data_IF_107625702145
#
_entry.id   IF_107625702145
#
_cell.length_a   1.000
_cell.length_b   1.000
_cell.length_c   1.000
_cell.angle_alpha   90.00
_cell.angle_beta   90.00
_cell.angle_gamma   90.00
#
_symmetry.space_group_name_H-M   'P 1'
#
loop_
_entity.id
_entity.type
_entity.pdbx_description
1 polymer ?
#
# COMPACT_ATOMS: atom_id res chain seq x y z
N UNK A 1 2.23 -23.50 -2.08
CA UNK A 1 3.07 -24.05 -2.98
C UNK A 1 3.49 -22.77 -4.09
N UNK A 2 5.02 -22.48 -4.22
CA UNK A 2 5.33 -21.63 -5.54
C UNK A 2 5.69 -22.21 -6.42
N UNK A 3 5.07 -23.43 -6.78
CA UNK A 3 5.53 -24.08 -8.28
C UNK A 3 6.29 -22.79 -9.34
N UNK A 4 7.05 -23.29 -9.68
CA UNK A 4 6.91 -22.43 -11.35
C UNK A 4 5.76 -22.86 -12.10
N UNK A 5 4.52 -22.26 -11.95
CA UNK A 5 3.43 -22.90 -12.79
C UNK A 5 3.06 -22.24 -13.75
N UNK A 6 3.34 -23.06 -14.94
CA UNK A 6 3.40 -22.93 -16.03
C UNK A 6 1.58 -21.91 -16.92
N UNK A 7 2.72 -20.77 -17.49
CA UNK A 7 1.12 -19.69 -17.62
C UNK A 7 0.29 -20.45 -18.05
N UNK A 8 -1.04 -20.07 -17.02
CA UNK A 8 -2.35 -19.84 -17.53
C UNK A 8 -3.17 -19.61 -18.46
N UNK A 9 -3.82 -20.58 -19.75
CA UNK A 9 -4.54 -19.71 -20.67
C UNK A 9 -5.02 -18.32 -20.24
N UNK A 10 -5.33 -16.98 -21.21
CA UNK A 10 -5.72 -16.16 -20.81
C UNK A 10 -7.35 -16.16 -20.25
N UNK A 11 -7.72 -15.74 -18.81
CA UNK A 11 -8.69 -15.87 -18.33
C UNK A 11 -8.78 -14.14 -18.63
N UNK A 12 -9.85 -13.35 -19.33
CA UNK A 12 -10.04 -12.30 -19.31
C UNK A 12 -11.22 -12.23 -18.64
N UNK A 13 -10.50 -11.58 -16.94
CA UNK A 13 -11.63 -10.53 -16.06
C UNK A 13 -12.19 -9.74 -16.90
N UNK A 14 -13.37 -9.70 -16.77
CA UNK A 14 -14.16 -8.17 -16.90
C UNK A 14 -13.82 -7.26 -15.98
N UNK A 15 -13.57 -6.04 -16.37
CA UNK A 15 -13.72 -4.45 -15.39
C UNK A 15 -14.87 -4.97 -15.04
N UNK A 16 -14.38 -4.41 -13.02
CA UNK A 16 -15.85 -4.04 -12.58
C UNK A 16 -16.39 -2.69 -13.14
N UNK A 17 -17.29 -2.52 -12.99
CA UNK A 17 -18.04 -1.56 -14.06
C UNK A 17 -17.41 -0.30 -12.72
N UNK A 18 -16.89 -0.70 -11.72
CA UNK A 18 -17.01 1.32 -10.85
C UNK A 18 -15.63 0.26 -10.51
N UNK A 19 -15.01 1.40 -9.84
CA UNK A 19 -14.04 1.21 -9.13
C UNK A 19 -14.33 0.76 -7.61
N UNK A 20 -14.19 -0.38 -7.12
CA UNK A 20 -14.22 -0.56 -5.41
C UNK A 20 -13.28 -0.15 -4.31
N UNK A 21 -12.16 0.64 -4.93
CA UNK A 21 -11.64 1.40 -3.86
C UNK A 21 -10.96 3.11 -4.56
N UNK A 22 -10.78 3.98 -4.40
CA UNK A 22 -10.46 5.52 -5.16
C UNK A 22 -9.44 6.13 -3.79
N UNK A 23 -8.36 5.96 -3.72
CA UNK A 23 -7.31 6.19 -3.09
C UNK A 23 -6.55 7.21 -3.59
N UNK A 24 -6.20 8.25 -2.98
CA UNK A 24 -6.00 9.36 -2.97
C UNK A 24 -4.71 10.04 -2.39
N UNK A 25 -3.56 10.01 -3.16
CA UNK A 25 -2.55 10.25 -2.89
C UNK A 25 -2.35 12.26 -2.39
N UNK A 26 -3.07 12.88 -1.47
CA UNK A 26 -3.52 14.17 -0.99
C UNK A 26 -2.26 15.06 -1.07
N UNK A 27 -0.95 14.55 -0.84
CA UNK A 27 0.33 15.37 -0.68
C UNK A 27 1.52 14.51 -1.43
N UNK A 28 2.52 14.78 -1.81
CA UNK A 28 3.79 14.32 -2.40
C UNK A 28 4.94 14.12 -1.47
N UNK A 29 4.83 14.20 -0.17
CA UNK A 29 6.18 14.33 0.52
C UNK A 29 5.57 13.67 1.80
N UNK A 30 6.75 12.97 2.57
CA UNK A 30 6.26 11.99 3.64
C UNK A 30 7.32 12.46 4.75
N UNK A 31 7.15 12.49 6.29
CA UNK A 31 7.83 13.24 7.53
C UNK A 31 8.90 11.87 7.81
N UNK A 32 8.86 10.72 7.54
CA UNK A 32 9.71 9.60 7.70
C UNK A 32 10.67 9.12 6.37
N UNK A 33 11.81 8.70 6.86
CA UNK A 33 12.73 8.37 5.67
C UNK A 33 13.06 7.30 5.91
N UNK A 34 11.82 5.97 5.97
CA UNK A 34 12.12 4.39 6.32
C UNK A 34 12.86 4.11 4.97
N UNK A 35 13.94 3.00 5.36
CA UNK A 35 14.76 2.24 4.90
C UNK A 35 14.40 1.32 3.31
N UNK A 36 13.13 0.97 3.36
CA UNK A 36 12.19 0.09 2.88
C UNK A 36 11.19 0.66 1.71
N UNK A 37 11.65 2.00 1.59
CA UNK A 37 10.36 2.57 0.45
C UNK A 37 11.49 4.18 -0.14
N UNK A 38 11.02 3.67 -1.08
CA UNK A 38 11.80 4.81 -2.50
C UNK A 38 11.52 6.72 -1.97
N UNK A 39 10.47 6.66 -1.63
CA UNK A 39 9.55 8.07 -1.20
C UNK A 39 10.62 8.43 0.32
N UNK A 40 10.58 7.55 1.08
CA UNK A 40 11.45 7.33 1.90
C UNK A 40 13.15 8.17 2.00
N UNK A 41 13.78 7.37 1.22
CA UNK A 41 15.11 7.24 0.59
C UNK A 41 15.09 8.39 -0.24
N UNK A 42 14.34 9.12 -1.36
CA UNK A 42 14.41 10.07 -1.84
C UNK A 42 14.87 9.29 -3.53
N UNK A 43 14.67 8.26 -3.77
CA UNK A 43 14.86 7.62 -5.20
C UNK A 43 13.54 8.12 -6.13
N UNK A 44 13.67 9.21 -6.66
CA UNK A 44 12.54 9.88 -7.53
C UNK A 44 12.07 9.39 -9.36
N UNK A 45 13.74 8.46 -9.13
CA UNK A 45 14.00 8.12 -10.31
C UNK A 45 13.13 6.54 -10.94
N UNK A 46 12.37 5.80 -9.35
CA UNK A 46 11.91 4.95 -9.63
C UNK A 46 10.19 4.98 -10.10
N UNK A 47 9.99 3.92 -10.55
CA UNK A 47 8.23 3.99 -10.39
C UNK A 47 7.57 4.90 -9.28
N UNK A 48 7.57 4.47 -8.18
CA UNK A 48 6.97 4.34 -7.01
C UNK A 48 7.54 5.76 -6.62
N UNK A 49 8.51 6.47 -6.82
CA UNK A 49 9.11 7.56 -6.37
C UNK A 49 8.56 8.43 -7.64
N UNK A 50 8.50 8.33 -8.51
CA UNK A 50 7.78 9.09 -9.44
C UNK A 50 6.98 9.53 -9.72
N UNK A 51 6.13 8.07 -8.91
CA UNK A 51 4.40 7.90 -8.95
C UNK A 51 3.77 9.37 -8.07
N UNK A 52 4.70 9.26 -6.83
CA UNK A 52 4.48 10.17 -5.47
C UNK A 52 4.90 11.22 -5.52
N UNK A 53 6.35 11.17 -6.05
CA UNK A 53 7.45 12.68 -5.32
C UNK A 53 7.25 13.50 -6.07
N UNK A 54 7.99 14.61 -6.74
CA UNK A 54 8.24 15.61 -7.08
C UNK A 54 9.31 16.78 -7.00
N UNK A 55 9.15 17.59 -8.25
CA UNK A 55 10.60 18.83 -7.61
C UNK A 55 9.92 19.51 -6.92
N UNK A 56 8.72 19.83 -6.74
CA UNK A 56 7.95 20.81 -5.77
C UNK A 56 6.72 19.76 -4.36
N UNK A 57 7.17 20.47 -3.61
CA UNK A 57 5.86 19.55 -2.44
C UNK A 57 4.93 20.25 -2.91
N UNK A 58 3.35 19.48 -3.14
CA UNK A 58 2.32 19.58 -3.59
C UNK A 58 1.36 19.15 -2.58
N UNK A 59 0.08 19.63 -2.52
CA UNK A 59 -0.90 19.03 -1.50
C UNK A 59 -1.92 19.54 -2.37
N UNK A 60 -3.25 18.55 -2.35
CA UNK A 60 -4.37 18.78 -2.61
C UNK A 60 -5.63 19.43 -2.67
N UNK A 61 -5.59 20.44 -3.21
CA UNK A 61 -6.27 21.45 -2.87
C UNK A 61 -8.24 21.16 -2.23
N UNK A 62 -8.23 21.55 -1.43
CA UNK A 62 -9.49 21.22 -0.99
C UNK A 62 -11.14 20.68 -1.78
N UNK A 63 -10.87 21.68 -2.24
CA UNK A 63 -11.82 22.26 -3.80
C UNK A 63 -11.82 20.84 -4.77
N UNK A 64 -10.68 20.44 -4.62
CA UNK A 64 -10.04 19.05 -6.26
C UNK A 64 -10.57 18.00 -5.05
N UNK A 65 -10.34 17.68 -3.88
CA UNK A 65 -10.91 16.71 -3.11
C UNK A 65 -12.54 16.34 -2.69
N UNK A 66 -13.08 17.94 -2.99
CA UNK A 66 -14.52 17.74 -2.69
C UNK A 66 -15.49 16.91 -4.29
N UNK A 67 -14.62 17.84 -5.57
CA UNK A 67 -15.01 17.42 -6.56
C UNK A 67 -14.99 16.04 -6.73
N UNK A 68 -13.65 15.26 -6.25
CA UNK A 68 -13.55 13.63 -6.33
C UNK A 68 -14.42 13.26 -5.68
N UNK A 69 -14.84 13.72 -4.65
CA UNK A 69 -15.86 12.90 -3.36
C UNK A 69 -16.95 13.31 -3.78
N UNK A 70 -18.01 14.33 -4.41
CA UNK A 70 -19.30 14.37 -5.19
C UNK A 70 -19.16 13.15 -6.32
N UNK A 71 -18.08 13.49 -7.41
CA UNK A 71 -18.47 12.22 -8.32
C UNK A 71 -18.17 10.57 -7.83
N UNK A 72 -17.47 10.46 -6.46
CA UNK A 72 -17.78 9.01 -5.93
C UNK A 72 -18.83 9.17 -5.76
N UNK A 73 -19.36 10.07 -4.99
CA UNK A 73 -21.19 9.61 -4.32
C UNK A 73 -22.16 9.34 -5.61
N UNK A 74 -21.81 10.21 -6.88
CA UNK A 74 -22.34 9.59 -8.01
C UNK A 74 -21.99 7.81 -9.14
N UNK A 75 -21.05 8.35 -9.01
CA UNK A 75 -20.37 7.25 -9.62
C UNK A 75 -20.36 5.56 -9.28
N UNK A 76 -19.78 5.47 -7.92
CA UNK A 76 -19.05 4.40 -7.32
C UNK A 76 -19.33 4.93 -5.59
N UNK A 77 -20.55 5.39 -5.37
CA UNK A 77 -21.10 5.19 -3.49
C UNK A 77 -20.33 4.14 -2.88
N UNK A 78 -20.05 2.92 -3.33
CA UNK A 78 -19.92 1.83 -2.61
C UNK A 78 -18.84 2.02 -2.39
N UNK A 79 -17.56 2.59 -3.21
CA UNK A 79 -16.29 1.89 -3.40
C UNK A 79 -15.93 2.79 -1.90
N UNK A 80 -14.63 2.46 -0.97
CA UNK A 80 -13.79 2.89 -0.29
C UNK A 80 -13.23 4.08 -1.02
N UNK A 81 -12.85 5.16 -0.19
CA UNK A 81 -12.68 6.47 0.14
C UNK A 81 -10.99 6.06 0.70
N UNK A 82 -9.73 5.76 0.15
CA UNK A 82 -8.87 5.79 0.51
C UNK A 82 -7.83 6.99 0.59
N UNK A 83 -7.44 7.60 1.57
CA UNK A 83 -6.07 8.37 1.82
C UNK A 83 -5.16 7.52 2.24
N UNK A 84 -3.85 7.51 1.48
CA UNK A 84 -2.93 6.94 1.51
C UNK A 84 -1.50 7.38 0.94
N UNK A 85 -0.28 6.63 0.80
CA UNK A 85 1.19 6.05 0.30
C UNK A 85 1.91 7.17 0.61
N UNK A 86 1.83 8.40 0.77
CA UNK A 86 2.61 9.25 1.56
C UNK A 86 2.03 9.14 3.24
N UNK A 87 2.09 10.76 3.77
CA UNK A 87 1.72 11.29 5.06
C UNK A 87 0.24 12.21 5.28
N UNK A 88 -0.88 10.79 5.51
CA UNK A 88 -1.93 12.00 5.16
C UNK A 88 -2.33 12.56 5.98
N UNK A 89 -2.24 12.08 7.38
CA UNK A 89 -2.27 13.13 8.30
C UNK A 89 -1.16 14.30 8.33
N UNK A 90 -0.03 15.15 7.38
CA UNK A 90 0.40 15.72 7.03
C UNK A 90 -0.09 17.00 6.42
N UNK A 91 -1.63 16.21 5.68
CA UNK A 91 -2.54 17.32 4.84
C UNK A 91 -3.41 18.14 5.41
N UNK A 92 -2.85 19.55 5.46
CA UNK A 92 -3.90 20.59 6.73
C UNK A 92 -5.49 19.79 6.52
N UNK A 93 -6.23 20.09 5.31
CA UNK A 93 -7.36 19.80 5.18
C UNK A 93 -8.30 18.76 5.66
N UNK A 94 -7.14 17.62 5.88
CA UNK A 94 -7.62 16.02 6.07
C UNK A 94 -9.16 16.26 7.22
N UNK A 95 -9.19 16.83 8.06
CA UNK A 95 -10.63 17.15 8.83
C UNK A 95 -11.60 17.33 8.68
N UNK A 96 -11.53 18.39 7.78
CA UNK A 96 -12.59 18.97 6.56
C UNK A 96 -13.30 18.27 5.48
N UNK A 97 -12.05 16.78 5.10
CA UNK A 97 -12.29 16.67 3.64
C UNK A 97 -13.00 14.91 4.19
N UNK A 98 -12.79 14.47 5.57
CA UNK A 98 -13.13 13.68 6.21
C UNK A 98 -14.42 13.82 6.39
N UNK A 99 -15.00 15.31 7.36
CA UNK A 99 -16.25 15.28 7.40
C UNK A 99 -16.67 16.16 6.24
N UNK A 100 -16.77 16.13 5.02
CA UNK A 100 -17.10 16.30 4.02
C UNK A 100 -17.99 14.63 3.31
N UNK A 101 -16.57 13.86 3.12
CA UNK A 101 -16.87 12.43 2.84
C UNK A 101 -17.98 11.98 3.68
N UNK A 102 -17.92 12.01 5.30
CA UNK A 102 -19.11 11.29 5.81
C UNK A 102 -20.68 11.81 5.45
N UNK A 103 -20.49 13.03 5.37
CA UNK A 103 -21.94 13.83 5.27
C UNK A 103 -22.21 13.19 3.71
N UNK A 104 -21.51 12.85 2.88
CA UNK A 104 -21.91 12.00 1.61
C UNK A 104 -21.92 10.73 1.32
N UNK A 105 -21.72 10.25 2.66
CA UNK A 105 -22.01 8.87 3.30
C UNK A 105 -20.94 7.99 2.59
N UNK A 106 -19.46 8.30 2.59
CA UNK A 106 -18.56 7.71 1.48
C UNK A 106 -17.79 7.36 3.08
N UNK A 107 -17.19 6.12 2.72
CA UNK A 107 -16.31 5.02 3.28
C UNK A 107 -15.09 5.56 3.69
N UNK A 108 -14.55 5.91 4.09
CA UNK A 108 -13.20 6.76 4.26
C UNK A 108 -12.32 6.28 5.07
N UNK A 109 -11.09 5.75 4.86
CA UNK A 109 -9.92 4.84 5.44
C UNK A 109 -8.88 6.06 5.05
N UNK A 110 -8.20 5.71 6.03
CA UNK A 110 -6.60 6.50 6.27
C UNK A 110 -5.57 5.68 6.74
N UNK A 111 -4.22 5.96 5.86
CA UNK A 111 -2.79 4.76 6.12
C UNK A 111 -2.07 5.55 6.69
N UNK A 112 -1.65 5.64 8.08
CA UNK A 112 -0.71 6.59 8.14
C UNK A 112 0.74 5.86 8.73
N UNK A 113 1.98 6.72 9.21
CA UNK A 113 3.20 6.22 9.63
C UNK A 113 2.74 6.68 11.09
N UNK A 114 1.74 7.11 11.43
CA UNK A 114 1.18 7.55 13.16
C UNK A 114 2.31 8.55 14.08
N UNK A 115 2.92 9.17 13.39
CA UNK A 115 4.03 10.53 13.93
C UNK A 115 2.98 11.77 14.34
N UNK A 116 2.08 12.10 13.21
CA UNK A 116 1.06 13.00 13.93
C UNK A 116 0.08 13.17 14.46
N UNK A 117 -0.34 11.33 14.29
CA UNK A 117 -1.94 10.79 14.89
C UNK A 117 -2.03 11.24 16.65
N UNK A 118 -1.23 11.50 17.31
CA UNK A 118 -1.64 12.44 19.17
C UNK A 118 -2.05 13.87 18.74
N UNK A 119 -1.45 14.57 17.84
CA UNK A 119 -2.23 15.52 16.98
C UNK A 119 -3.11 15.70 16.74
N UNK A 120 -3.54 15.19 15.74
CA UNK A 120 -4.67 14.88 14.46
C UNK A 120 -6.07 13.75 15.21
N UNK A 121 -5.46 13.16 16.43
CA UNK A 121 -6.63 11.83 16.63
C UNK A 121 -8.20 12.53 16.75
N UNK A 122 -8.77 13.59 16.70
CA UNK A 122 -9.63 14.02 17.12
C UNK A 122 -10.66 14.49 15.30
N UNK A 123 -9.74 14.56 14.48
CA UNK A 123 -9.98 14.51 13.19
C UNK A 123 -10.89 12.91 12.62
N UNK A 124 -10.55 12.15 13.40
CA UNK A 124 -10.51 11.01 12.90
C UNK A 124 -11.53 9.99 13.53
N UNK A 125 -12.06 10.73 14.84
CA UNK A 125 -13.02 9.89 15.50
C UNK A 125 -14.65 10.61 14.73
N UNK A 126 -15.36 10.75 15.73
CA UNK A 126 -16.96 10.70 15.22
C UNK A 126 -17.56 10.06 14.26
N UNK A 127 -17.03 8.90 13.53
CA UNK A 127 -18.08 8.01 12.48
C UNK A 127 -17.29 8.90 11.11
N UNK A 128 -16.43 9.61 11.00
CA UNK A 128 -15.92 10.34 9.99
C UNK A 128 -14.48 9.38 9.23
N UNK A 129 -13.86 8.35 9.73
CA UNK A 129 -12.87 7.76 9.67
C UNK A 129 -13.64 6.59 9.75
N UNK A 130 -13.50 5.60 8.96
CA UNK A 130 -14.21 4.21 9.30
C UNK A 130 -12.80 3.57 9.15
N UNK A 131 -11.69 3.54 8.94
CA UNK A 131 -10.72 2.30 9.06
C UNK A 131 -9.55 3.16 9.02
N UNK A 132 -8.85 3.02 10.55
CA UNK A 132 -7.28 3.70 10.49
C UNK A 132 -6.14 2.69 10.37
N UNK A 133 -5.52 2.39 9.55
CA UNK A 133 -4.52 2.12 9.27
C UNK A 133 -2.86 2.35 9.73
N UNK A 134 -2.30 1.85 10.46
CA UNK A 134 -1.00 2.26 11.73
C UNK A 134 -0.04 1.48 10.99
N UNK A 135 0.77 1.71 10.45
CA UNK A 135 1.90 1.32 9.98
C UNK A 135 3.27 1.41 11.52
N UNK A 136 3.81 0.04 11.57
CA UNK A 136 4.46 -0.45 12.70
C UNK A 136 5.02 -1.56 12.23
N UNK A 137 7.01 -1.13 12.30
CA UNK A 137 7.24 -2.38 11.84
C UNK A 137 8.07 -3.25 12.85
N UNK A 138 7.94 -2.91 14.25
CA UNK A 138 8.39 -4.09 15.35
C UNK A 138 8.59 -3.12 16.50
N UNK A 139 9.08 -4.43 17.29
CA UNK A 139 9.55 -3.36 18.63
C UNK A 139 9.76 -2.29 18.55
N UNK A 140 10.06 -1.22 19.60
CA UNK A 140 10.36 0.03 19.25
C UNK A 140 11.71 0.26 19.09
N UNK A 141 12.92 -0.18 19.65
CA UNK A 141 14.02 0.36 18.82
C UNK A 141 14.14 -0.54 17.20
N UNK A 142 13.60 -1.63 16.77
CA UNK A 142 13.82 -2.02 15.23
C UNK A 142 12.91 -1.03 14.52
N UNK A 143 11.40 -0.33 15.19
CA UNK A 143 10.81 0.61 14.32
C UNK A 143 11.45 1.40 13.93
N UNK A 144 11.93 2.06 15.04
CA UNK A 144 12.60 3.99 15.26
C UNK A 144 13.46 3.45 14.07
N UNK A 145 14.29 2.55 13.98
CA UNK A 145 15.67 2.28 13.25
C UNK A 145 14.93 2.17 11.69
N UNK A 146 13.84 0.92 11.51
CA UNK A 146 13.14 0.93 10.10
C UNK A 146 13.10 2.15 9.88
N UNK A 147 12.57 3.45 10.78
CA UNK A 147 11.36 4.68 10.08
C UNK A 147 12.66 5.64 10.25
N UNK A 148 13.80 5.47 10.88
CA UNK A 148 14.95 6.80 10.85
C UNK A 148 14.32 7.47 11.54
N UNK A 149 13.49 7.43 12.68
CA UNK A 149 13.10 8.40 13.72
C UNK A 149 12.78 7.39 14.91
N UNK A 150 13.59 8.23 16.11
CA UNK A 150 13.51 7.93 17.63
C UNK A 150 12.35 8.33 18.30
N UNK A 151 11.74 7.84 18.31
CA UNK A 151 10.42 7.74 19.28
C UNK A 151 9.22 7.84 18.12
N UNK A 152 9.11 7.33 16.91
CA UNK A 152 7.65 7.10 16.39
C UNK A 152 7.13 6.55 16.55
N UNK A 153 7.70 5.21 16.95
CA UNK A 153 6.92 3.39 17.69
C UNK A 153 6.08 4.53 18.94
N UNK A 154 6.81 4.93 19.89
CA UNK A 154 6.28 5.72 20.98
C UNK A 154 4.82 7.06 20.58
N UNK A 155 4.99 7.60 19.59
CA UNK A 155 4.32 8.58 18.81
C UNK A 155 2.73 7.34 18.38
N UNK A 156 2.90 6.89 17.50
CA UNK A 156 2.20 6.24 16.70
C UNK A 156 1.16 5.43 17.80
N UNK A 157 2.16 4.36 18.75
CA UNK A 157 1.24 4.09 19.98
C UNK A 157 0.35 5.14 21.24
N UNK A 158 0.74 6.14 21.04
CA UNK A 158 -0.03 7.13 21.79
C UNK A 158 -1.03 7.74 20.89
N UNK A 159 -0.70 7.76 19.72
CA UNK A 159 -1.81 7.94 18.71
C UNK A 159 -3.06 7.05 19.01
N UNK A 160 -2.82 6.16 18.62
CA UNK A 160 -3.90 4.24 18.77
C UNK A 160 -4.00 4.41 19.47
N UNK A 161 -3.91 4.93 21.20
CA UNK A 161 -4.57 4.93 22.06
C UNK A 161 -5.45 6.23 22.32
N UNK A 162 -5.18 7.39 21.92
CA UNK A 162 -6.06 8.61 22.31
C UNK A 162 -7.12 8.72 20.82
N UNK A 163 -7.06 7.97 19.88
CA UNK A 163 -8.11 7.62 18.52
C UNK A 163 -9.09 6.77 18.96
N UNK A 164 -8.57 5.83 19.92
CA UNK A 164 -9.43 4.48 20.16
C UNK A 164 -10.29 5.27 21.79
N UNK A 165 -9.90 5.89 22.48
CA UNK A 165 -10.65 6.60 23.81
C UNK A 165 -11.68 7.51 23.54
N UNK A 166 -11.70 8.06 22.08
CA UNK A 166 -12.19 8.84 21.46
C UNK A 166 -13.85 8.50 21.19
N UNK A 167 -15.21 9.36 20.96
CA UNK A 167 -16.55 8.54 20.98
C UNK A 167 -16.55 8.21 19.20
N UNK A 168 -16.89 6.82 18.71
CA UNK A 168 -17.08 6.70 17.44
C UNK A 168 -15.65 6.16 17.10
N UNK A 169 -14.59 5.87 17.47
CA UNK A 169 -13.19 5.81 17.20
C UNK A 169 -13.20 4.56 15.76
N UNK A 170 -12.43 4.90 14.55
CA UNK A 170 -12.28 3.94 13.63
C UNK A 170 -12.09 2.52 14.27
N UNK A 171 -11.99 1.53 12.77
CA UNK A 171 -11.19 0.69 13.57
C UNK A 171 -9.81 0.76 13.12
N UNK A 172 -8.87 0.26 14.30
CA UNK A 172 -7.72 0.18 14.15
C UNK A 172 -7.17 -1.02 13.52
N UNK A 173 -6.29 -0.70 12.58
CA UNK A 173 -5.25 -2.30 11.96
C UNK A 173 -3.73 -1.57 12.27
N UNK A 174 -2.92 -2.66 12.04
CA UNK A 174 -1.59 -2.06 12.33
C UNK A 174 -1.04 -3.06 11.25
N UNK A 175 -0.43 -2.52 10.39
CA UNK A 175 0.84 -3.25 9.50
C UNK A 175 2.04 -2.75 9.66
N UNK A 176 2.87 -4.38 9.98
CA UNK A 176 4.18 -4.34 9.76
C UNK A 176 4.87 -5.22 8.49
N UNK A 177 5.75 -3.82 7.35
CA UNK A 177 6.58 -4.51 7.01
C UNK A 177 7.72 -5.94 7.15
N UNK A 178 7.90 -6.75 6.68
CA UNK A 178 8.59 -7.88 6.92
C UNK A 178 9.95 -7.28 6.16
N UNK A 179 10.78 -7.17 6.98
CA UNK A 179 12.06 -6.41 6.32
C UNK A 179 13.70 -7.65 7.12
N UNK A 180 15.01 -7.64 6.55
CA UNK A 180 15.93 -7.99 7.26
C UNK A 180 16.28 -7.57 8.62
N UNK A 181 15.70 -6.19 9.07
CA UNK A 181 15.97 -5.93 10.16
C UNK A 181 14.77 -6.36 11.54
N UNK A 182 13.25 -7.18 11.24
CA UNK A 182 12.99 -7.39 11.99
C UNK A 182 12.62 -8.51 12.34
N UNK A 183 13.23 -9.41 10.92
CA UNK A 183 13.03 -11.36 10.98
C UNK A 183 13.45 -11.34 12.49
N UNK A 184 12.59 -12.79 13.40
CA UNK A 184 13.27 -13.38 14.66
C UNK A 184 12.81 -12.19 15.72
N UNK A 185 11.96 -11.08 15.55
CA UNK A 185 11.31 -9.69 16.33
C UNK A 185 9.89 -9.39 16.35
N UNK A 186 9.16 -10.09 14.95
CA UNK A 186 8.18 -10.19 14.62
C UNK A 186 7.09 -10.67 15.73
N UNK A 187 7.53 -11.91 16.30
CA UNK A 187 6.81 -12.14 17.26
C UNK A 187 6.70 -11.97 18.82
N UNK A 188 7.89 -11.45 19.28
CA UNK A 188 7.48 -10.22 20.32
C UNK A 188 7.26 -8.58 19.94
N UNK A 189 7.45 -7.96 18.64
CA UNK A 189 6.06 -7.24 17.57
C UNK A 189 4.85 -7.53 18.71
N UNK A 190 4.04 -8.65 17.86
CA UNK A 190 2.37 -8.89 17.98
C UNK A 190 2.35 -9.15 19.30
N UNK A 191 3.20 -9.53 20.60
CA UNK A 191 3.19 -9.46 22.21
C UNK A 191 2.69 -8.32 22.35
N UNK A 192 3.87 -7.35 21.73
CA UNK A 192 3.17 -5.32 22.26
C UNK A 192 2.47 -5.18 21.81
N UNK A 193 1.36 -5.65 20.53
CA UNK A 193 -0.01 -5.16 20.15
C UNK A 193 -0.78 -5.55 21.08
N UNK A 194 -1.02 -6.74 21.54
CA UNK A 194 -1.48 -7.22 22.21
C UNK A 194 -2.20 -5.76 23.14
N UNK A 195 -1.26 -5.01 23.68
CA UNK A 195 -1.62 -4.06 24.34
C UNK A 195 -2.40 -2.83 24.35
N UNK A 196 -2.58 -2.69 22.84
CA UNK A 196 -3.48 -1.79 21.83
C UNK A 196 -4.67 -2.34 21.34
N UNK A 197 -5.48 -1.40 20.80
CA UNK A 197 -7.07 -1.73 21.32
C UNK A 197 -7.28 -2.07 19.56
N UNK A 198 -6.57 -3.05 19.03
CA UNK A 198 -6.81 -3.47 17.30
C UNK A 198 -7.69 -4.71 16.76
N UNK A 199 -8.32 -4.37 15.80
CA UNK A 199 -8.94 -4.95 15.11
C UNK A 199 -8.20 -5.68 14.47
N UNK A 200 -7.05 -5.52 14.12
CA UNK A 200 -6.19 -6.68 12.65
C UNK A 200 -4.54 -6.22 13.17
N UNK A 201 -3.79 -6.78 12.92
CA UNK A 201 -2.51 -7.18 12.88
C UNK A 201 -2.17 -7.60 11.50
N UNK A 202 -1.61 -6.99 10.23
CA UNK A 202 -0.83 -7.50 9.45
C UNK A 202 0.68 -7.65 9.12
N UNK A 203 1.22 -8.86 8.97
CA UNK A 203 2.88 -8.84 8.27
C UNK A 203 2.79 -8.95 7.43
N UNK A 204 3.47 -8.22 6.36
CA UNK A 204 3.28 -7.58 5.11
C UNK A 204 4.67 -7.94 4.75
N UNK A 205 4.93 -9.22 3.38
CA UNK A 205 6.20 -9.19 2.91
C UNK A 205 6.47 -8.39 2.05
N UNK A 206 7.54 -7.70 2.00
CA UNK A 206 8.18 -6.42 1.61
C UNK A 206 8.18 -6.74 -0.09
N UNK A 207 7.93 -5.62 -0.97
CA UNK A 207 7.29 -5.68 -2.29
C UNK A 207 8.57 -5.02 -2.73
N UNK A 208 9.02 -5.83 -3.68
CA UNK A 208 10.64 -5.72 -4.75
C UNK A 208 10.47 -5.66 -5.65
N UNK A 209 11.39 -4.77 -6.40
CA UNK A 209 11.45 -5.04 -7.72
C UNK A 209 12.84 -4.93 -7.94
N UNK A 210 13.70 -5.76 -8.77
CA UNK A 210 15.48 -6.37 -8.73
C UNK A 210 15.41 -5.62 -9.75
N UNK A 211 17.11 -5.18 -9.93
CA UNK A 211 17.27 -4.94 -11.58
C UNK A 211 17.17 -5.67 -12.64
N UNK A 212 17.63 -7.10 -12.61
CA UNK A 212 17.06 -8.33 -12.85
C UNK A 212 15.67 -8.72 -13.63
N UNK A 213 14.73 -8.05 -12.76
CA UNK A 213 13.51 -8.10 -13.23
C UNK A 213 12.82 -6.90 -13.62
N UNK A 214 13.36 -5.34 -13.58
CA UNK A 214 13.25 -4.83 -14.15
C UNK A 214 13.39 -4.84 -15.86
N UNK A 215 14.91 -5.08 -15.92
CA UNK A 215 15.43 -5.47 -17.57
C UNK A 215 14.64 -6.59 -18.03
N UNK A 216 14.22 -7.41 -17.17
CA UNK A 216 13.40 -8.60 -18.17
C UNK A 216 11.84 -8.44 -18.65
N UNK A 217 11.44 -7.34 -17.48
CA UNK A 217 10.26 -6.68 -17.65
C UNK A 217 9.78 -5.83 -18.91
N UNK A 218 11.27 -4.96 -19.38
CA UNK A 218 11.10 -3.85 -20.09
C UNK A 218 11.67 -4.71 -21.59
N UNK A 219 12.06 -5.45 -21.37
CA UNK A 219 12.79 -6.14 -22.86
C UNK A 219 11.58 -6.26 -23.59
N UNK A 220 9.94 -7.00 -22.60
CA UNK A 220 8.84 -7.43 -23.90
C UNK A 220 7.83 -6.17 -22.93
N UNK A 221 7.23 -5.66 -22.55
CA UNK A 221 6.82 -4.85 -21.85
C UNK A 221 7.26 -2.68 -21.82
N UNK A 222 8.55 -2.81 -22.15
CA UNK A 222 9.39 -2.02 -21.51
C UNK A 222 8.67 -0.12 -22.56
N UNK A 223 7.78 -0.25 -23.75
CA UNK A 223 7.61 0.64 -24.25
C UNK A 223 6.66 1.06 -23.93
N UNK A 224 5.76 0.34 -23.50
CA UNK A 224 4.20 0.77 -22.64
C UNK A 224 4.28 0.89 -21.32
N UNK A 225 4.87 -0.06 -20.90
CA UNK A 225 4.67 0.02 -19.25
C UNK A 225 6.43 -0.28 -18.54
N UNK A 226 6.53 1.21 -18.54
CA UNK A 226 8.59 1.24 -18.12
C UNK A 226 8.95 0.93 -16.65
N UNK A 227 9.72 -0.57 -16.05
CA UNK A 227 9.84 -0.53 -14.95
C UNK A 227 10.99 -0.04 -14.23
N UNK A 228 11.23 0.00 -12.96
CA UNK A 228 12.11 0.16 -12.56
C UNK A 228 12.61 -0.76 -11.19
N UNK A 229 14.20 -0.53 -11.12
CA UNK A 229 13.97 -1.30 -9.53
C UNK A 229 13.46 -0.41 -8.27
N UNK A 230 13.12 -1.08 -7.47
CA UNK A 230 11.95 -0.59 -6.18
C UNK A 230 12.12 -1.41 -4.70
N UNK A 231 12.53 -0.65 -4.04
CA UNK A 231 12.36 -1.08 -2.30
C UNK A 231 13.44 -1.72 -2.06
N UNK A 232 14.95 -1.82 -3.01
CA UNK A 232 16.30 -2.14 -2.49
C UNK A 232 17.31 -1.41 -2.32
N UNK A 233 17.28 -0.46 -2.35
CA UNK A 233 18.43 0.94 -2.15
C UNK A 233 18.99 0.68 -0.93
N UNK A 234 17.93 0.78 0.35
CA UNK A 234 18.41 0.88 1.71
C UNK A 234 17.97 -0.27 2.48
N UNK A 235 17.52 -1.18 2.00
CA UNK A 235 16.81 -2.48 2.67
C UNK A 235 17.32 -3.57 0.99
N UNK A 236 18.29 -4.83 1.96
CA UNK A 236 18.46 -5.74 0.79
C UNK A 236 17.25 -6.92 1.26
N UNK A 237 15.72 -6.93 0.77
CA UNK A 237 14.67 -7.93 0.79
C UNK A 237 15.43 -9.40 0.54
N UNK A 238 16.74 -9.58 -0.03
CA UNK A 238 16.86 -10.83 -0.81
C UNK A 238 17.89 -11.11 0.54
N UNK A 239 18.44 -10.72 1.13
CA UNK A 239 19.36 -10.95 2.58
C UNK A 239 18.30 -11.56 3.80
N UNK A 240 17.11 -11.46 3.67
CA UNK A 240 16.13 -12.05 4.58
C UNK A 240 16.81 -13.70 4.89
N UNK A 241 16.89 -14.26 5.98
CA UNK A 241 16.90 -15.13 6.47
C UNK A 241 15.51 -16.13 6.74
N UNK A 242 15.46 -16.62 5.55
CA UNK A 242 14.00 -17.14 5.23
C UNK A 242 13.97 -18.52 6.30
N UNK A 243 15.22 -19.07 6.75
CA UNK A 243 14.64 -20.55 7.46
C UNK A 243 14.14 -19.95 8.80
N UNK A 244 14.53 -18.63 9.69
CA UNK A 244 14.17 -17.89 11.06
C UNK A 244 13.03 -17.54 10.67
N UNK A 245 12.53 -16.60 9.59
CA UNK A 245 11.12 -16.37 9.42
C UNK A 245 10.30 -17.10 9.16
N UNK A 246 10.73 -18.39 8.73
CA UNK A 246 9.62 -19.87 8.33
C UNK A 246 9.53 -20.36 9.49
N UNK A 247 10.51 -19.88 10.64
CA UNK A 247 10.36 -20.68 12.02
C UNK A 247 9.54 -19.99 12.86
N UNK A 248 9.80 -18.54 13.25
CA UNK A 248 8.84 -17.36 13.45
C UNK A 248 7.19 -17.54 13.17
N UNK A 249 6.88 -17.39 12.26
CA UNK A 249 5.67 -17.66 11.15
C UNK A 249 5.02 -19.04 11.86
N UNK A 250 5.25 -20.01 12.04
CA UNK A 250 5.30 -21.28 12.60
C UNK A 250 4.86 -21.04 14.10
N UNK A 251 5.84 -20.41 14.87
CA UNK A 251 5.65 -19.99 16.45
C UNK A 251 4.26 -18.91 16.40
N UNK A 252 4.49 -18.17 15.79
CA UNK A 252 3.50 -17.04 15.46
C UNK A 252 1.63 -17.48 14.93
N UNK A 253 1.88 -18.84 14.19
CA UNK A 253 0.33 -19.09 13.92
C UNK A 253 -0.02 -20.63 14.88
N UNK A 254 0.87 -20.60 15.89
CA UNK A 254 0.50 -21.71 17.40
C UNK A 254 -0.45 -20.62 18.36
N UNK A 255 -0.21 -19.45 18.28
CA UNK A 255 -0.71 -18.78 19.51
C UNK A 255 -1.55 -17.88 18.77
N UNK A 256 -2.34 -17.69 20.09
CA UNK A 256 -3.88 -17.06 20.01
C UNK A 256 -3.53 -15.50 20.49
N UNK A 257 -3.92 -14.47 19.15
CA UNK A 257 -3.89 -12.89 19.39
C UNK A 257 -5.25 -12.47 19.46
N UNK A 258 -4.96 -11.45 20.28
CA UNK A 258 -6.76 -10.85 20.45
C UNK A 258 -7.52 -10.24 19.26
N UNK A 259 -6.56 -10.10 18.30
CA UNK A 259 -6.56 -9.42 17.22
C UNK A 259 -6.68 -10.37 15.56
N UNK A 260 -7.44 -9.87 14.62
CA UNK A 260 -7.38 -10.86 13.60
C UNK A 260 -5.27 -10.58 13.08
N UNK A 261 -4.92 -11.73 12.97
CA UNK A 261 -3.76 -11.70 12.32
C UNK A 261 -3.68 -11.81 10.46
N UNK A 262 -2.95 -11.65 9.93
CA UNK A 262 -3.17 -11.56 8.43
C UNK A 262 -1.42 -11.87 8.18
N UNK A 263 -1.39 -12.31 7.21
CA UNK A 263 0.15 -12.72 6.57
C UNK A 263 -0.24 -12.51 5.33
N UNK A 264 0.10 -11.59 4.20
CA UNK A 264 -0.04 -10.92 3.13
C UNK A 264 1.77 -10.68 2.44
N UNK A 265 1.51 -12.00 0.97
CA UNK A 265 0.88 -13.06 0.82
C UNK A 265 1.44 -14.05 1.36
N UNK A 266 0.26 -14.79 1.90
CA UNK A 266 0.42 -16.38 2.31
C UNK A 266 1.31 -16.99 2.16
N UNK A 267 2.89 -16.65 3.06
CA UNK A 267 4.28 -17.20 2.65
C UNK A 267 4.78 -17.19 4.03
N UNK A 268 4.42 -18.31 4.14
CA UNK A 268 5.00 -19.02 5.77
C UNK A 268 6.29 -19.96 6.07
N UNK A 269 6.16 -21.12 4.37
CA UNK A 269 6.94 -22.22 4.54
C UNK A 269 8.54 -22.04 4.16
N UNK A 270 9.72 -22.16 4.55
CA UNK A 270 10.66 -21.33 4.19
C UNK A 270 11.59 -21.81 2.66
N UNK A 271 10.60 -22.80 2.27
CA UNK A 271 10.91 -23.08 0.29
C UNK A 271 9.90 -21.91 -0.17
N UNK A 272 8.47 -21.71 0.13
CA UNK A 272 7.78 -20.36 -0.33
C UNK A 272 8.57 -19.20 -0.07
N UNK A 273 9.40 -19.02 0.87
CA UNK A 273 10.05 -17.86 1.16
C UNK A 273 11.50 -17.54 0.59
N UNK A 274 12.25 -18.55 -0.22
CA UNK A 274 13.35 -18.56 -0.23
C UNK A 274 12.81 -18.69 -1.81
N UNK A 275 12.20 -19.08 -2.47
CA UNK A 275 12.00 -18.65 -3.68
C UNK A 275 10.97 -17.05 -4.09
N UNK A 276 10.19 -16.38 -3.20
CA UNK A 276 10.15 -15.23 -2.95
C UNK A 276 11.32 -14.44 -2.83
N UNK A 277 12.07 -14.78 -1.87
CA UNK A 277 13.18 -13.41 -1.33
C UNK A 277 14.55 -13.22 -1.97
N UNK A 278 14.29 -14.85 -2.22
CA UNK A 278 16.26 -15.30 -2.56
C UNK A 278 16.54 -15.81 -3.88
N UNK A 279 15.40 -16.02 -4.76
CA UNK A 279 15.41 -16.65 -6.04
C UNK A 279 14.38 -15.20 -6.93
N UNK A 280 15.33 -14.11 -6.84
CA UNK A 280 13.90 -13.15 -7.57
C UNK A 280 13.79 -13.25 -9.30
N UNK A 281 14.32 -14.25 -9.95
CA UNK A 281 14.32 -14.46 -11.35
C UNK A 281 13.63 -15.40 -11.14
N UNK A 282 12.96 -16.21 -10.18
CA UNK A 282 11.79 -17.07 -10.43
C UNK A 282 10.18 -16.48 -10.41
N UNK A 283 9.98 -16.10 -11.19
CA UNK A 283 8.41 -15.54 -11.58
C UNK A 283 7.34 -16.23 -10.58
N UNK A 284 6.53 -15.26 -9.50
CA UNK A 284 5.39 -15.45 -8.55
C UNK A 284 4.56 -14.75 -8.38
N UNK A 285 3.32 -15.31 -8.21
CA UNK A 285 2.23 -15.00 -7.90
C UNK A 285 1.56 -15.43 -9.17
N UNK A 286 -0.54 -14.87 -9.14
CA UNK A 286 -0.84 -15.05 -10.35
C UNK A 286 -1.88 -14.08 -10.83
N UNK A 287 -2.08 -13.66 -10.11
CA UNK A 287 -3.15 -12.37 -11.05
C UNK A 287 -3.42 -11.00 -10.41
N UNK A 288 -3.23 -9.62 -11.04
CA UNK A 288 -3.47 -8.26 -10.11
C UNK A 288 -5.01 -8.20 -10.35
N UNK A 289 -5.66 -8.33 -9.28
CA UNK A 289 -6.70 -8.13 -9.68
C UNK A 289 -6.89 -6.28 -9.13
N UNK A 290 -6.25 -5.40 -8.37
CA UNK A 290 -6.23 -4.65 -7.97
C UNK A 290 -6.36 -2.82 -9.84
N UNK A 291 -6.00 -4.04 -10.63
CA UNK A 291 -6.26 -3.38 -12.17
C UNK A 291 -7.56 -3.00 -12.28
N UNK A 292 -8.46 -3.82 -12.10
CA UNK A 292 -9.95 -3.69 -12.03
C UNK A 292 -10.74 -3.90 -10.45
N UNK A 293 -10.00 -2.86 -9.94
CA UNK A 293 -10.97 -2.77 -8.55
C UNK A 293 -9.92 -1.57 -7.81
N UNK A 294 -8.73 -1.00 -8.10
CA UNK A 294 -8.66 0.34 -7.52
C UNK A 294 -8.13 1.25 -8.53
N UNK A 295 -8.46 2.68 -8.16
CA UNK A 295 -8.28 4.21 -9.14
C UNK A 295 -7.64 4.66 -8.20
N UNK A 296 -6.31 4.88 -8.06
CA UNK A 296 -5.27 5.94 -7.82
C UNK A 296 -5.87 7.21 -8.13
N UNK A 297 -5.52 8.46 -7.59
CA UNK A 297 -5.74 9.89 -7.58
C UNK A 297 -4.51 10.64 -7.11
N UNK A 298 -3.61 11.26 -7.42
CA UNK A 298 -2.33 12.09 -6.93
C UNK A 298 -2.86 13.32 -6.67
N UNK A 299 -1.77 14.40 -5.64
CA UNK A 299 -2.81 15.46 -5.28
C UNK A 299 -2.65 16.62 -6.51
N UNK A 300 -2.46 16.58 -7.65
CA UNK A 300 -2.96 17.33 -8.58
C UNK A 300 -4.08 17.06 -9.64
N UNK A 301 -4.35 15.86 -9.21
CA UNK A 301 -5.74 14.99 -10.02
C UNK A 301 -5.34 14.13 -11.17
N UNK A 302 -3.72 13.77 -10.95
CA UNK A 302 -3.50 13.25 -11.92
C UNK A 302 -3.73 11.39 -12.02
N UNK A 303 -4.50 10.68 -12.53
CA UNK A 303 -4.53 9.51 -12.64
C UNK A 303 -3.32 8.64 -12.46
N UNK A 304 -3.00 7.57 -11.71
CA UNK A 304 -1.74 6.81 -11.24
C UNK A 304 -2.20 5.25 -11.31
N UNK A 305 -1.50 4.55 -12.32
CA UNK A 305 -2.65 3.35 -12.36
C UNK A 305 -2.54 2.32 -11.66
N UNK A 306 -3.27 1.55 -10.83
CA UNK A 306 -3.86 1.03 -9.78
C UNK A 306 -3.49 1.52 -8.22
N UNK A 307 -1.97 1.49 -8.28
CA UNK A 307 -1.64 2.46 -6.60
C UNK A 307 0.21 2.86 -7.69
N UNK A 308 0.48 3.38 -6.49
CA UNK A 308 1.54 4.26 -6.49
C UNK A 308 2.97 3.14 -6.83
N UNK A 309 2.99 2.12 -6.82
CA UNK A 309 4.25 1.34 -7.45
C UNK A 309 4.06 0.73 -7.98
N UNK A 310 2.78 1.03 -9.37
CA UNK A 310 2.37 0.32 -10.38
C UNK A 310 3.51 1.49 -11.32
N UNK A 311 3.87 1.00 -12.66
CA UNK A 311 3.89 1.51 -14.38
C UNK A 311 3.94 3.30 -13.85
N UNK A 312 4.71 3.91 -14.49
CA UNK A 312 4.50 5.19 -14.31
C UNK A 312 3.96 5.75 -16.00
N UNK A 313 2.71 5.63 -16.03
CA UNK A 313 2.14 6.34 -17.33
C UNK A 313 1.31 7.35 -16.83
N UNK A 314 1.17 8.43 -17.58
CA UNK A 314 -0.11 9.83 -17.62
C UNK A 314 -1.25 8.68 -18.08
N UNK A 315 -2.34 8.55 -17.01
CA UNK A 315 -3.64 8.18 -18.03
C UNK A 315 -4.73 9.52 -18.10
N UNK A 316 -5.40 10.15 -17.46
CA UNK A 316 -5.79 11.71 -17.32
C UNK A 316 -5.78 12.30 -16.08
N UNK A 317 -6.35 13.41 -16.79
CA UNK A 317 -6.65 14.33 -14.79
C UNK A 317 -7.76 13.83 -15.17
N UNK A 318 -8.26 13.69 -13.57
CA UNK A 318 -9.52 13.84 -13.03
C UNK A 318 -10.33 15.23 -13.34
N UNK A 319 -9.74 16.07 -13.41
CA UNK A 319 -10.53 17.47 -13.65
C UNK A 319 -10.87 17.69 -14.95
N UNK A 320 -10.78 17.23 -16.33
CA UNK A 320 -10.58 17.32 -17.50
C UNK A 320 -11.90 16.17 -17.67
N UNK A 321 -11.98 14.53 -17.18
CA UNK A 321 -12.43 13.55 -17.57
C UNK A 321 -13.05 12.96 -16.64
N UNK A 322 -13.31 13.57 -15.08
CA UNK A 322 -13.81 12.91 -14.46
C UNK A 322 -13.16 11.14 -14.10
N UNK A 323 -14.17 10.36 -12.73
CA UNK A 323 -13.63 9.62 -12.26
C UNK A 323 -13.91 8.35 -13.42
N UNK A 324 -15.67 8.38 -13.76
CA UNK A 324 -15.68 7.81 -15.06
C UNK A 324 -14.75 8.08 -16.32
N UNK A 325 -14.43 8.48 -16.72
CA UNK A 325 -13.46 8.85 -18.11
C UNK A 325 -12.27 8.60 -17.36
N UNK A 326 -11.86 8.35 -16.61
CA UNK A 326 -10.54 7.58 -16.02
C UNK A 326 -10.47 5.91 -15.61
N UNK A 327 -11.49 6.08 -15.10
CA UNK A 327 -11.68 4.43 -15.28
C UNK A 327 -11.64 3.80 -16.38
N UNK A 328 -12.79 4.18 -17.49
CA UNK A 328 -12.98 3.64 -18.57
C UNK A 328 -11.83 4.22 -19.42
N UNK A 329 -10.77 5.09 -19.31
CA UNK A 329 -9.89 5.29 -20.41
C UNK A 329 -8.95 4.13 -21.02
N UNK A 330 -8.92 4.46 -22.02
CA UNK A 330 -8.38 3.32 -23.47
C UNK A 330 -6.26 3.07 -22.67
N UNK A 331 -6.22 3.77 -21.62
CA UNK A 331 -4.93 3.39 -21.48
C UNK A 331 -4.49 2.29 -20.28
N UNK A 332 -6.01 2.65 -19.34
CA UNK A 332 -6.02 1.75 -18.23
C UNK A 332 -6.47 0.25 -18.35
N UNK A 333 -7.57 0.75 -19.82
CA UNK A 333 -7.74 -0.61 -20.76
C UNK A 333 -6.65 -1.56 -21.72
N UNK A 334 -5.70 -0.81 -21.84
CA UNK A 334 -4.61 -0.90 -22.53
C UNK A 334 -3.83 -2.13 -21.45
N UNK A 335 -3.46 -1.26 -19.85
CA UNK A 335 -2.93 -2.02 -19.00
C UNK A 335 -3.46 -3.25 -18.61
N UNK A 336 -5.18 -3.18 -18.74
CA UNK A 336 -5.84 -4.63 -18.08
C UNK A 336 -5.59 -5.82 -18.95
N UNK A 337 -5.39 -5.41 -20.56
CA UNK A 337 -5.39 -6.55 -21.90
C UNK A 337 -4.13 -6.89 -21.64
N UNK A 338 -2.77 -5.79 -21.54
CA UNK A 338 -1.58 -6.36 -21.29
C UNK A 338 -1.39 -7.24 -20.17
N UNK A 339 -1.70 -7.25 -19.16
CA UNK A 339 -1.72 -8.06 -17.56
C UNK A 339 -2.82 -9.27 -18.10
N UNK A 340 -4.03 -9.69 -18.83
CA UNK A 340 -4.76 -10.80 -19.19
C UNK A 340 -3.80 -11.95 -20.33
N UNK A 341 -3.11 -10.53 -21.12
CA UNK A 341 -2.17 -11.63 -22.19
C UNK A 341 -0.95 -12.19 -21.84
N UNK A 342 -0.21 -11.11 -20.82
CA UNK A 342 0.10 -11.94 -19.93
C UNK A 342 0.14 -13.18 -19.02
N UNK A 343 -0.84 -13.72 -18.78
CA UNK A 343 -1.35 -14.55 -18.04
C UNK A 343 -1.83 -14.25 -16.31
N UNK A 344 -2.02 -12.83 -16.67
CA UNK A 344 -2.24 -12.08 -15.26
C UNK A 344 -1.44 -11.29 -14.17
N UNK A 345 -0.10 -11.42 -14.99
CA UNK A 345 0.96 -10.53 -14.12
C UNK A 345 1.69 -10.36 -15.34
N UNK A 346 1.96 -9.27 -14.78
CA UNK A 346 3.76 -8.54 -16.03
C UNK A 346 5.22 -9.13 -15.23
N UNK A 347 5.94 -9.33 -15.60
CA UNK A 347 7.68 -9.73 -14.47
C UNK A 347 7.61 -8.75 -13.71
N UNK A 348 7.52 -7.62 -13.89
CA UNK A 348 8.30 -6.76 -12.48
C UNK A 348 6.69 -6.71 -11.24
N UNK A 349 5.38 -7.26 -11.78
CA UNK A 349 4.85 -7.51 -10.60
C UNK A 349 4.97 -8.83 -9.82
N UNK A 350 5.76 -9.72 -9.95
CA UNK A 350 6.12 -11.29 -9.58
C UNK A 350 6.25 -10.74 -7.99
N UNK A 351 6.54 -9.89 -7.20
CA UNK A 351 6.91 -9.29 -5.75
C UNK A 351 6.14 -8.48 -5.16
N UNK A 352 4.99 -8.28 -6.13
CA UNK A 352 3.69 -7.16 -5.60
C UNK A 352 2.56 -7.77 -4.90
N UNK A 353 2.11 -7.53 -3.63
CA UNK A 353 1.13 -7.96 -3.20
C UNK A 353 -0.25 -7.69 -3.60
N UNK A 354 -0.44 -7.05 -4.82
CA UNK A 354 -1.36 -7.15 -5.34
C UNK A 354 -1.49 -8.50 -6.37
N UNK A 355 -0.28 -9.15 -6.38
CA UNK A 355 -0.17 -10.09 -7.44
C UNK A 355 -0.53 -11.26 -6.98
N UNK A 356 -0.88 -11.71 -5.70
CA UNK A 356 -1.33 -12.66 -4.72
C UNK A 356 -2.80 -12.90 -4.81
N UNK A 357 -3.11 -11.86 -5.07
CA UNK A 357 -4.84 -11.84 -4.85
C UNK A 357 -5.73 -12.79 -4.62
N UNK A 358 -6.41 -12.76 -4.31
CA UNK A 358 -7.23 -14.35 -3.80
C UNK A 358 -8.62 -13.88 -4.55
#
# INVERSE_FOLDING_TARGET
>A
MLEAETRNPPIRTPAASRPKHVVLGVNNFCNLRCVMCDVGTGHSDTNFGANLMGARTRSMPLELFQQIADEMAIFCPDARLGFAFTEPLAWKPLGEALAYADRLGLHATVTTNGLLLPKRAEELAGGRCRGLFVSLDGPEEVHDLIRRRVGSFRLAVEGIKRVAALPDPPEISVFCTITEYNVGRLRAFLADMCQLPLTQVGLIHNNFVTDDQANLHNAAYGADFPATPSNMFEADPTSIDVVRLSAELDEIARLTWPFELMIQPHLTRAADLAIYYQQPGTFVGRRCNDANRILMIDADGESVPVHGRCYRFPIANVRDVGLDGIWTHPRIEGLRTALDDAGGLLPACSRCCGGFGQ
#
